data_IF_935166395149
#
_entry.id   IF_935166395149
#
_cell.length_a   1.000
_cell.length_b   1.000
_cell.length_c   1.000
_cell.angle_alpha   90.00
_cell.angle_beta   90.00
_cell.angle_gamma   90.00
#
_symmetry.space_group_name_H-M   'P 1'
#
loop_
_entity.id
_entity.type
_entity.pdbx_description
1 polymer ?
#
# COMPACT_ATOMS: atom_id res chain seq x y z
N UNK A 1 16.86 3.46 4.47
CA UNK A 1 17.27 2.65 3.79
C UNK A 1 17.55 2.53 2.72
N UNK A 2 18.68 2.52 2.31
CA UNK A 2 19.19 3.15 0.91
C UNK A 2 18.98 2.11 -0.46
N UNK A 3 18.24 1.05 -0.18
CA UNK A 3 17.54 0.17 -1.69
C UNK A 3 16.79 -0.98 -0.61
N UNK A 4 15.72 -0.96 -1.74
CA UNK A 4 14.91 -2.33 -1.03
C UNK A 4 14.44 -2.15 -2.66
N UNK A 5 13.60 -3.58 -3.18
CA UNK A 5 13.35 -3.94 -3.83
C UNK A 5 12.61 -4.86 -4.68
N UNK A 6 11.75 -4.99 -5.69
CA UNK A 6 11.16 -6.38 -6.24
C UNK A 6 11.79 -6.77 -7.68
N UNK A 7 12.28 -7.29 -8.48
CA UNK A 7 12.67 -7.04 -9.49
C UNK A 7 11.06 -8.34 -10.08
N UNK A 8 10.60 -8.01 -11.59
CA UNK A 8 9.82 -8.68 -12.50
C UNK A 8 9.84 -9.89 -13.34
N UNK A 9 11.08 -10.38 -13.81
CA UNK A 9 12.24 -10.82 -14.77
C UNK A 9 12.46 -12.56 -14.29
N UNK A 10 11.67 -12.97 -13.93
CA UNK A 10 11.55 -15.00 -14.46
C UNK A 10 12.93 -15.49 -14.74
N UNK A 11 13.04 -15.21 -15.87
CA UNK A 11 14.37 -15.33 -16.83
C UNK A 11 15.50 -15.23 -15.74
N UNK A 12 15.79 -14.50 -14.71
CA UNK A 12 17.28 -14.17 -14.22
C UNK A 12 17.29 -15.37 -12.69
N UNK A 13 18.12 -16.34 -13.29
CA UNK A 13 18.54 -17.81 -12.60
C UNK A 13 19.04 -17.15 -10.92
N UNK A 14 18.53 -16.75 -10.31
CA UNK A 14 18.94 -16.16 -8.81
C UNK A 14 18.25 -15.36 -8.19
N UNK A 15 17.54 -14.27 -8.61
CA UNK A 15 16.57 -13.58 -7.81
C UNK A 15 14.98 -14.03 -7.67
N UNK A 16 13.92 -13.82 -6.90
CA UNK A 16 12.66 -14.48 -6.62
C UNK A 16 11.98 -13.09 -7.37
N UNK A 17 11.93 -13.23 -8.91
CA UNK A 17 11.14 -12.53 -9.33
C UNK A 17 9.81 -12.71 -9.18
N UNK A 18 8.73 -11.34 -9.28
CA UNK A 18 7.47 -11.34 -8.88
C UNK A 18 6.31 -10.36 -9.96
N UNK A 19 5.42 -11.42 -10.33
CA UNK A 19 4.50 -10.64 -11.66
C UNK A 19 4.03 -8.85 -11.75
N UNK A 20 4.23 -8.40 -12.19
CA UNK A 20 4.07 -6.60 -12.29
C UNK A 20 3.19 -6.45 -11.22
N UNK A 21 1.70 -7.11 -11.10
CA UNK A 21 0.53 -6.81 -10.29
C UNK A 21 1.13 -7.32 -9.03
N UNK A 22 1.91 -8.36 -8.84
CA UNK A 22 2.07 -8.50 -7.23
C UNK A 22 3.19 -7.33 -6.41
N UNK A 23 4.21 -6.86 -7.67
CA UNK A 23 5.32 -6.00 -7.36
C UNK A 23 4.56 -4.60 -7.15
N UNK A 24 3.35 -4.61 -8.09
CA UNK A 24 2.52 -3.36 -7.38
C UNK A 24 2.26 -2.71 -5.97
N UNK A 25 1.52 -3.88 -5.71
CA UNK A 25 1.21 -4.29 -4.07
C UNK A 25 2.09 -4.27 -2.87
N UNK A 26 3.41 -4.63 -3.93
CA UNK A 26 4.75 -4.94 -2.56
C UNK A 26 5.28 -3.79 -2.64
N UNK A 27 5.11 -3.03 -3.48
CA UNK A 27 6.21 -1.34 -3.29
C UNK A 27 5.49 -0.92 -2.74
N UNK A 28 4.17 -0.60 -2.07
CA UNK A 28 3.55 0.28 -1.07
C UNK A 28 3.37 -0.48 -0.02
N UNK A 29 3.26 -1.96 0.44
CA UNK A 29 3.69 -2.49 1.34
C UNK A 29 4.53 -2.23 1.85
N UNK A 30 5.68 -2.56 1.37
CA UNK A 30 7.31 -2.33 2.01
C UNK A 30 7.94 -1.11 2.57
N UNK A 31 7.45 -0.18 1.81
CA UNK A 31 7.97 1.37 2.05
C UNK A 31 6.38 2.07 3.57
N UNK A 32 5.68 1.12 3.53
CA UNK A 32 4.81 1.58 4.65
C UNK A 32 5.24 0.75 5.50
N UNK A 33 5.41 -0.34 5.44
CA UNK A 33 6.22 -1.15 6.90
C UNK A 33 7.69 -0.66 7.48
N UNK A 34 8.51 0.15 6.15
CA UNK A 34 9.83 0.23 6.56
C UNK A 34 9.48 1.80 7.52
N UNK A 35 8.32 2.64 6.90
CA UNK A 35 7.91 3.95 7.85
C UNK A 35 7.26 3.20 9.24
N UNK A 36 6.37 2.22 9.38
CA UNK A 36 6.24 1.71 10.77
C UNK A 36 7.36 1.65 11.79
N UNK A 37 8.50 0.89 11.25
CA UNK A 37 9.29 0.64 11.91
C UNK A 37 10.48 2.17 12.24
N UNK A 38 10.18 2.87 11.96
CA UNK A 38 10.43 4.77 11.94
C UNK A 38 11.66 4.96 11.38
N UNK A 39 11.60 4.15 9.54
CA UNK A 39 12.71 4.97 8.80
C UNK A 39 12.72 5.99 8.84
N UNK A 40 13.54 7.08 8.99
CA UNK A 40 13.35 8.44 8.34
C UNK A 40 13.48 8.64 6.96
N UNK A 41 13.93 8.09 5.87
CA UNK A 41 13.64 7.52 5.11
C UNK A 41 14.46 6.41 4.00
N UNK A 42 13.38 6.06 3.18
CA UNK A 42 13.13 4.60 2.49
C UNK A 42 13.43 5.46 0.92
N UNK A 43 14.42 4.58 0.22
CA UNK A 43 14.43 4.16 -0.99
C UNK A 43 14.22 3.09 -1.86
N UNK A 44 13.20 3.01 -2.77
CA UNK A 44 13.38 2.21 -4.18
C UNK A 44 14.14 2.18 -4.93
N UNK A 45 14.19 1.13 -5.28
CA UNK A 45 15.32 0.74 -6.37
C UNK A 45 14.45 0.05 -7.29
N UNK A 46 14.07 0.52 -8.45
CA UNK A 46 14.71 1.91 -9.26
C UNK A 46 13.33 2.59 -9.87
N UNK A 47 13.69 3.59 -9.99
CA UNK A 47 12.91 4.84 -11.08
C UNK A 47 12.52 3.88 -12.58
N UNK A 48 13.46 3.28 -13.13
CA UNK A 48 13.44 2.86 -14.03
C UNK A 48 14.11 1.65 -14.43
N UNK A 49 13.59 0.57 -15.46
CA UNK A 49 14.07 -0.10 -15.93
C UNK A 49 15.54 -0.32 -16.47
N UNK A 50 16.72 -1.17 -16.47
CA UNK A 50 17.58 -0.97 -17.48
C UNK A 50 17.61 -1.98 -18.82
N UNK A 51 18.08 -1.04 -19.96
CA UNK A 51 17.43 -1.39 -20.97
C UNK A 51 18.79 -2.61 -21.20
N UNK A 52 19.95 -3.22 -20.42
CA UNK A 52 20.98 -4.18 -20.84
C UNK A 52 21.64 -4.71 -19.75
N UNK A 53 20.90 -5.00 -18.85
CA UNK A 53 21.70 -6.26 -18.19
C UNK A 53 20.34 -7.87 -17.56
N UNK A 54 21.29 -8.59 -17.53
CA UNK A 54 20.88 -10.03 -17.13
C UNK A 54 19.93 -9.97 -15.37
N UNK A 55 19.98 -8.83 -14.98
CA UNK A 55 19.05 -8.15 -13.94
C UNK A 55 19.11 -6.32 -14.09
N UNK A 56 17.88 -5.94 -13.83
CA UNK A 56 17.63 -4.78 -14.33
C UNK A 56 15.99 -4.37 -14.29
N UNK A 57 15.18 -5.34 -13.71
CA UNK A 57 13.88 -5.08 -13.91
C UNK A 57 13.21 -4.67 -12.51
N UNK A 58 13.41 -3.90 -11.71
CA UNK A 58 13.64 -3.34 -10.50
C UNK A 58 12.75 -2.07 -10.63
N UNK A 59 12.35 -1.34 -11.81
CA UNK A 59 11.98 0.19 -12.21
C UNK A 59 10.60 -0.25 -11.68
N UNK A 60 10.24 1.37 -11.50
CA UNK A 60 8.71 1.37 -11.57
C UNK A 60 8.13 1.99 -13.02
N UNK A 61 9.26 2.25 -14.31
CA UNK A 61 9.14 2.48 -15.24
C UNK A 61 9.84 1.44 -16.17
N UNK A 62 9.12 1.27 -17.25
CA UNK A 62 9.63 0.55 -18.06
C UNK A 62 11.07 0.96 -18.82
N UNK A 63 11.78 0.23 -19.53
CA UNK A 63 13.20 1.01 -20.22
C UNK A 63 13.12 1.92 -21.11
N UNK A 64 11.63 1.96 -22.06
CA UNK A 64 11.20 2.64 -22.60
C UNK A 64 10.05 4.29 -22.10
N UNK A 65 10.12 4.24 -20.69
CA UNK A 65 9.32 5.20 -19.92
C UNK A 65 8.07 5.17 -19.47
N UNK A 66 7.46 3.89 -20.58
CA UNK A 66 6.36 3.54 -20.15
C UNK A 66 5.75 2.86 -18.23
N UNK A 67 4.86 3.50 -17.97
CA UNK A 67 4.46 3.14 -16.47
C UNK A 67 4.07 1.58 -15.91
N UNK A 68 5.15 0.98 -14.95
CA UNK A 68 4.79 -0.11 -14.69
C UNK A 68 3.15 -0.31 -13.75
N UNK A 69 2.62 -1.39 -13.40
CA UNK A 69 1.33 -0.88 -12.45
C UNK A 69 1.92 -0.29 -10.79
N UNK A 70 3.16 -0.73 -10.94
CA UNK A 70 3.64 -0.46 -9.13
C UNK A 70 3.87 1.33 -9.26
N UNK A 71 4.16 1.95 -10.70
CA UNK A 71 4.29 3.22 -10.62
C UNK A 71 3.27 4.04 -10.90
N UNK A 72 1.70 3.55 -11.29
CA UNK A 72 0.47 3.80 -11.69
C UNK A 72 0.13 3.76 -9.64
N UNK A 73 -0.08 2.72 -8.81
CA UNK A 73 -0.56 2.63 -7.85
C UNK A 73 0.44 3.31 -6.53
N UNK A 74 1.77 3.55 -6.78
CA UNK A 74 2.75 4.28 -5.65
C UNK A 74 1.86 5.80 -6.36
N UNK A 75 1.99 6.33 -7.33
CA UNK A 75 1.29 7.14 -7.90
C UNK A 75 -0.01 7.74 -7.44
N UNK A 76 -1.01 7.39 -7.31
CA UNK A 76 -2.35 6.68 -6.66
C UNK A 76 -2.40 7.30 -5.30
N UNK A 77 -0.93 6.18 -4.97
CA UNK A 77 -1.02 6.04 -2.98
C UNK A 77 -1.10 7.83 -2.89
N UNK A 78 0.17 7.79 -3.35
CA UNK A 78 0.56 9.80 -3.07
C UNK A 78 0.00 10.83 -3.06
N UNK A 79 -1.32 10.13 -4.59
CA UNK A 79 -2.23 11.17 -4.49
C UNK A 79 -3.19 11.54 -3.24
N UNK A 80 -3.21 10.32 -2.54
CA UNK A 80 -4.30 10.35 -1.20
C UNK A 80 -3.84 10.40 -0.11
N UNK A 81 -2.57 9.89 0.01
CA UNK A 81 -1.82 9.99 1.33
C UNK A 81 -0.90 11.31 1.48
N UNK A 82 -0.13 12.10 0.48
CA UNK A 82 0.26 13.22 -0.01
C UNK A 82 -0.21 14.45 0.84
N UNK A 83 0.73 15.18 1.87
CA UNK A 83 0.64 16.06 2.28
C UNK A 83 1.50 17.21 1.79
N UNK A 84 0.97 18.94 1.46
CA UNK A 84 1.51 19.93 1.22
C UNK A 84 2.38 20.40 2.26
N UNK A 85 1.98 20.55 3.30
CA UNK A 85 3.22 20.48 4.39
C UNK A 85 3.39 19.84 5.90
N UNK A 86 4.74 19.62 6.53
CA UNK A 86 4.75 19.66 7.72
C UNK A 86 3.58 20.14 8.54
N UNK A 87 2.57 19.40 9.89
CA UNK A 87 2.44 19.63 10.85
C UNK A 87 2.82 18.39 12.17
N UNK A 88 2.95 18.68 13.28
CA UNK A 88 2.68 17.85 14.29
C UNK A 88 1.48 16.89 14.34
N UNK A 89 1.91 15.30 13.70
CA UNK A 89 0.02 14.57 13.66
C UNK A 89 -0.28 15.02 15.78
N UNK A 90 -1.23 15.12 15.44
CA UNK A 90 -2.02 14.88 17.26
C UNK A 90 -2.93 13.24 17.00
N UNK A 91 -2.76 12.76 18.35
CA UNK A 91 -3.19 11.59 18.90
C UNK A 91 -4.63 11.75 18.57
N UNK A 92 -5.67 10.60 18.07
CA UNK A 92 -6.65 10.05 18.06
C UNK A 92 -7.02 8.90 19.19
N UNK A 93 -8.30 8.98 19.43
CA UNK A 93 -8.53 7.22 20.54
C UNK A 93 -9.53 6.36 19.50
N UNK A 94 -8.57 5.35 18.98
CA UNK A 94 -8.80 4.64 17.89
C UNK A 94 -8.79 2.86 18.28
N UNK A 95 -9.60 1.73 17.62
CA UNK A 95 -9.08 0.66 17.79
C UNK A 95 -9.35 -0.36 16.50
N UNK A 96 -8.52 -1.16 16.44
CA UNK A 96 -8.90 -2.10 15.15
C UNK A 96 -9.10 -3.61 15.92
N UNK A 97 -10.44 -4.19 14.96
CA UNK A 97 -10.38 -5.57 15.20
C UNK A 97 -10.47 -6.10 13.77
N UNK A 98 -9.55 -7.22 14.01
CA UNK A 98 -9.63 -8.03 12.55
C UNK A 98 -8.26 -9.33 12.81
N UNK A 99 -8.05 -9.74 11.67
CA UNK A 99 -6.96 -10.75 11.87
C UNK A 99 -5.88 -10.01 12.23
N UNK A 100 -5.09 -11.20 13.14
CA UNK A 100 -3.33 -10.56 13.35
C UNK A 100 -2.38 -10.22 12.01
N UNK A 101 -2.77 -10.51 10.97
CA UNK A 101 -2.44 -10.50 9.65
C UNK A 101 -2.54 -8.89 9.03
N UNK A 102 -3.48 -8.29 9.83
CA UNK A 102 -3.78 -7.22 9.01
C UNK A 102 -3.16 -6.06 9.74
N UNK A 103 -1.88 -5.50 8.77
CA UNK A 103 -1.33 -4.44 9.79
C UNK A 103 -1.56 -3.34 8.52
N UNK A 104 -0.95 -2.24 9.22
CA UNK A 104 -1.64 -0.21 9.27
C UNK A 104 -0.64 0.48 9.63
N UNK A 105 -1.30 1.93 9.39
CA UNK A 105 -0.54 3.11 9.31
C UNK A 105 -1.30 3.76 9.45
N UNK A 106 -1.46 4.74 10.69
CA UNK A 106 -2.16 5.59 10.73
C UNK A 106 -1.41 7.26 10.75
N UNK A 107 -2.19 7.84 9.36
CA UNK A 107 -1.34 9.35 9.54
C UNK A 107 -2.16 10.20 9.51
N UNK A 108 -2.31 11.56 9.70
CA UNK A 108 -2.71 12.74 10.16
C UNK A 108 -2.23 13.80 9.20
N UNK A 109 -2.89 14.40 8.34
CA UNK A 109 -2.30 15.74 7.39
C UNK A 109 -2.59 17.07 7.85
N UNK A 110 -2.02 17.85 7.38
CA UNK A 110 -1.71 19.02 7.89
C UNK A 110 -2.99 20.24 8.24
N UNK A 111 -3.75 19.84 7.77
CA UNK A 111 -5.71 20.23 8.04
C UNK A 111 -6.02 19.24 8.35
N UNK A 112 -5.64 18.39 9.56
CA UNK A 112 -6.20 17.65 10.53
C UNK A 112 -7.16 16.57 10.05
N UNK A 113 -6.85 16.15 8.74
CA UNK A 113 -7.43 14.69 8.54
C UNK A 113 -7.02 13.49 8.67
N UNK A 114 -7.69 12.65 9.13
CA UNK A 114 -6.51 11.36 9.39
C UNK A 114 -6.50 10.43 8.05
N UNK A 115 -5.80 9.38 8.07
CA UNK A 115 -5.72 8.84 7.14
C UNK A 115 -5.07 6.75 7.34
N UNK A 116 -5.88 6.31 7.74
CA UNK A 116 -5.34 4.61 8.69
C UNK A 116 -5.60 4.13 6.76
N UNK A 117 -4.19 3.48 6.44
CA UNK A 117 -3.93 2.95 5.72
C UNK A 117 -3.84 1.38 6.16
N UNK A 118 -4.40 0.45 5.30
CA UNK A 118 -4.65 -1.23 6.04
C UNK A 118 -4.27 -1.60 5.05
N UNK A 119 -3.79 -3.00 5.28
CA UNK A 119 -3.44 -4.43 4.34
C UNK A 119 -3.27 -6.04 5.44
N UNK A 120 -3.34 -6.75 4.64
CA UNK A 120 -3.38 -8.21 4.47
C UNK A 120 -2.05 -8.57 4.37
N UNK A 121 -1.12 -8.04 5.21
CA UNK A 121 0.68 -8.78 5.21
C UNK A 121 0.50 -9.99 5.21
N UNK A 122 0.38 -11.02 4.26
CA UNK A 122 0.38 -12.01 3.56
C UNK A 122 1.04 -12.42 2.03
N UNK A 123 1.95 -13.35 1.85
CA UNK A 123 2.57 -13.39 0.52
C UNK A 123 1.16 -13.72 -0.67
N UNK A 124 1.54 -13.13 -1.66
CA UNK A 124 0.21 -13.13 -2.92
C UNK A 124 1.17 -14.15 -4.20
N UNK A 125 2.25 -13.89 -3.88
CA UNK A 125 3.45 -14.97 -4.63
C UNK A 125 4.39 -16.16 -3.85
N UNK A 126 4.42 -17.39 -4.25
CA UNK A 126 5.01 -18.54 -4.37
C UNK A 126 6.52 -18.44 -4.94
N UNK A 127 7.50 -18.27 -4.80
CA UNK A 127 8.87 -17.93 -5.07
C UNK A 127 9.27 -19.33 -5.62
N UNK A 128 9.18 -20.09 -4.88
CA UNK A 128 9.30 -21.38 -4.94
C UNK A 128 8.57 -21.89 -6.70
N UNK A 129 7.01 -21.70 -6.73
CA UNK A 129 6.90 -22.68 -7.44
C UNK A 129 6.38 -21.68 -8.26
N UNK A 130 6.52 -20.72 -8.64
CA UNK A 130 6.58 -19.28 -9.22
C UNK A 130 5.04 -19.27 -9.24
N UNK A 131 4.12 -19.14 -8.31
CA UNK A 131 2.36 -19.19 -9.08
C UNK A 131 1.75 -17.88 -7.70
N UNK A 132 0.92 -17.66 -8.44
CA UNK A 132 0.30 -16.47 -7.72
C UNK A 132 -0.58 -17.33 -6.09
N UNK A 133 -0.49 -16.52 -5.18
CA UNK A 133 -1.50 -17.19 -4.42
C UNK A 133 -2.56 -16.53 -4.37
N UNK A 134 -3.91 -16.69 -3.86
CA UNK A 134 -4.69 -16.47 -3.89
C UNK A 134 -5.19 -15.67 -2.19
N UNK A 135 -5.13 -15.02 -2.11
CA UNK A 135 -5.29 -14.02 -1.05
C UNK A 135 -6.71 -13.83 -0.29
N UNK A 136 -7.78 -14.43 0.33
CA UNK A 136 -8.70 -13.68 0.71
C UNK A 136 -8.71 -12.63 1.42
N UNK A 137 -9.63 -11.62 0.73
CA UNK A 137 -9.99 -10.48 1.51
C UNK A 137 -10.71 -10.49 2.64
N UNK A 138 -10.30 -10.50 4.14
CA UNK A 138 -10.05 -10.20 5.23
C UNK A 138 -11.47 -8.87 5.74
N UNK A 139 -12.01 -9.51 6.53
CA UNK A 139 -13.16 -8.48 7.22
C UNK A 139 -12.55 -7.53 8.60
N UNK A 140 -11.99 -6.13 8.36
CA UNK A 140 -11.56 -5.31 9.99
C UNK A 140 -12.76 -4.60 10.09
N UNK A 141 -13.06 -4.34 11.39
CA UNK A 141 -13.58 -3.11 12.19
C UNK A 141 -12.80 -1.97 12.63
N UNK A 142 -13.03 -1.01 12.13
CA UNK A 142 -12.21 -0.01 13.04
C UNK A 142 -13.35 1.12 14.12
N UNK A 143 -12.91 0.96 14.98
CA UNK A 143 -13.81 1.86 16.20
C UNK A 143 -13.03 3.38 16.36
N UNK A 144 -13.82 4.50 15.67
CA UNK A 144 -13.28 5.98 15.75
C UNK A 144 -14.36 6.45 16.98
N UNK A 145 -13.86 7.98 17.19
CA UNK A 145 -14.55 8.52 18.44
C UNK A 145 -16.29 9.04 17.57
N UNK A 146 -17.04 8.36 18.62
CA UNK A 146 -18.33 9.20 18.21
C UNK A 146 -18.15 10.66 17.26
N UNK A 147 -17.52 11.65 17.43
CA UNK A 147 -17.33 12.95 17.01
C UNK A 147 -16.99 12.87 15.41
N UNK A 148 -16.48 11.51 15.21
CA UNK A 148 -16.45 11.36 13.74
C UNK A 148 -17.34 10.75 13.04
N UNK A 149 -18.01 11.27 11.97
CA UNK A 149 -19.30 11.04 11.94
C UNK A 149 -19.25 10.76 10.62
N UNK A 150 -18.30 10.65 9.28
CA UNK A 150 -18.14 10.43 8.11
C UNK A 150 -16.77 9.79 7.91
N UNK A 151 -16.66 8.35 6.85
CA UNK A 151 -15.33 7.98 6.25
C UNK A 151 -15.21 7.84 4.81
N UNK A 152 -14.14 7.98 4.20
CA UNK A 152 -13.95 7.69 3.29
C UNK A 152 -12.93 6.18 2.58
N UNK A 153 -13.55 5.18 1.89
CA UNK A 153 -12.91 4.26 1.82
C UNK A 153 -12.13 4.13 0.34
N UNK A 154 -11.04 3.82 0.45
CA UNK A 154 -10.34 3.94 -1.30
C UNK A 154 -9.52 3.11 -1.55
N UNK A 155 -9.88 2.55 -2.03
CA UNK A 155 -9.11 0.90 -2.51
C UNK A 155 -8.79 0.89 -3.91
N UNK A 156 -7.50 -0.05 -4.86
CA UNK A 156 -7.27 0.07 -5.41
C UNK A 156 -8.13 -0.91 -6.70
N UNK A 157 -9.04 -0.07 -7.73
CA UNK A 157 -9.21 -1.31 -8.89
C UNK A 157 -8.33 -2.25 -9.91
N UNK A 158 -9.13 -2.45 -10.73
CA UNK A 158 -8.34 -3.68 -11.74
C UNK A 158 -7.17 -2.84 -12.57
N UNK A 159 -7.46 -1.59 -12.65
CA UNK A 159 -6.24 -0.59 -13.29
C UNK A 159 -4.81 -0.24 -12.58
N UNK A 160 -5.51 -0.32 -11.25
CA UNK A 160 -4.20 0.52 -10.14
C UNK A 160 -4.71 1.50 -9.70
N UNK A 161 -6.02 2.12 -10.25
CA UNK A 161 -6.43 3.31 -10.10
C UNK A 161 -7.16 2.94 -8.42
N UNK A 162 -6.92 4.19 -7.50
CA UNK A 162 -7.70 4.67 -6.39
C UNK A 162 -9.34 4.64 -6.13
N UNK A 163 -10.09 4.27 -6.23
CA UNK A 163 -11.86 4.37 -6.19
C UNK A 163 -11.89 4.63 -4.62
N UNK A 164 -12.67 5.48 -4.57
CA UNK A 164 -13.08 6.09 -3.84
C UNK A 164 -14.63 5.76 -3.59
N UNK A 165 -14.92 4.91 -1.70
CA UNK A 165 -16.06 4.38 -1.77
C UNK A 165 -16.25 4.81 -0.10
N UNK A 166 -17.74 5.83 -0.19
CA UNK A 166 -18.32 6.27 0.77
C UNK A 166 -18.54 5.21 1.64
N UNK A 167 -17.65 4.61 3.58
CA UNK A 167 -18.19 3.83 4.18
C UNK A 167 -19.71 4.28 5.13
N UNK A 168 -20.55 3.75 5.60
CA UNK A 168 -21.61 3.67 6.36
C UNK A 168 -21.28 3.32 7.75
N UNK A 169 -21.47 4.40 8.62
CA UNK A 169 -21.50 4.65 10.04
C UNK A 169 -21.75 2.95 10.71
N UNK A 170 -21.85 2.54 11.60
CA UNK A 170 -22.70 1.95 12.39
C UNK A 170 -22.65 2.05 13.70
N UNK A 171 -22.85 3.11 14.30
CA UNK A 171 -22.39 3.21 15.78
C UNK A 171 -21.47 4.60 15.92
N UNK A 172 -20.17 3.89 16.32
CA UNK A 172 -18.96 4.66 16.04
C UNK A 172 -18.14 3.49 15.45
N UNK A 173 -18.60 3.10 14.58
CA UNK A 173 -17.41 1.60 14.01
C UNK A 173 -18.15 1.36 12.73
N UNK A 174 -16.83 1.37 12.05
CA UNK A 174 -16.81 1.02 10.30
C UNK A 174 -16.15 -0.08 9.76
N UNK A 175 -17.13 -1.24 9.57
CA UNK A 175 -16.40 -2.64 8.48
C UNK A 175 -16.23 -2.18 7.06
N UNK A 176 -14.94 -2.50 7.17
CA UNK A 176 -14.19 -2.65 5.60
C UNK A 176 -13.58 -3.59 5.62
N UNK A 177 -13.50 -4.21 3.97
CA UNK A 177 -12.83 -5.19 3.28
C UNK A 177 -11.61 -4.45 3.12
N UNK A 178 -10.87 -5.81 3.97
CA UNK A 178 -8.93 -5.76 3.88
C UNK A 178 -8.27 -6.86 3.14
N UNK A 179 -7.88 -6.04 1.65
CA UNK A 179 -7.12 -6.99 1.11
C UNK A 179 -5.20 -7.21 1.14
N UNK A 180 -5.20 -8.12 0.02
CA UNK A 180 -3.54 -8.07 0.56
C UNK A 180 -2.65 -6.61 -0.91
N UNK A 181 -3.59 -5.95 -0.96
CA UNK A 181 -3.27 -4.61 -1.26
C UNK A 181 -3.50 -3.03 -0.08
N UNK A 182 -2.68 -2.02 -0.52
CA UNK A 182 -3.23 -1.07 0.44
C UNK A 182 -4.68 -0.62 0.27
N UNK A 183 -5.07 -0.41 0.82
CA UNK A 183 -6.39 0.92 1.07
C UNK A 183 -6.35 1.77 2.38
N UNK A 184 -7.18 2.91 2.24
CA UNK A 184 -6.84 3.69 2.92
C UNK A 184 -8.27 4.22 3.49
N UNK A 185 -8.63 4.10 4.89
CA UNK A 185 -9.34 4.81 5.51
C UNK A 185 -9.18 6.27 6.05
N UNK A 186 -9.86 6.98 5.24
CA UNK A 186 -10.05 8.83 5.44
C UNK A 186 -11.14 9.38 6.75
N UNK A 187 -10.83 9.52 7.59
CA UNK A 187 -11.31 10.37 8.41
C UNK A 187 -11.12 11.72 9.40
N UNK A 188 -12.17 12.39 9.27
CA UNK A 188 -12.21 13.43 10.39
C UNK A 188 -13.13 13.92 11.29
#
# INVERSE_FOLDING_TARGET
>A
MTETDYNDNSSNGGHCAVPDDVMAKYVARTQTERFNLGEPRIYWFSLKDRPQVIAGDEGLLRSNNSPKPAYIEMTNLMQVVGDATSSTPQPINWALVGSATIHHTLLQKSDGTYELLLWNEVPSWDTRTHVKISVPVQSATVHLPPSIGTATYYTFNTSYQMVRTPVTQRGSSFTIPVSDNISVLDFK
#
